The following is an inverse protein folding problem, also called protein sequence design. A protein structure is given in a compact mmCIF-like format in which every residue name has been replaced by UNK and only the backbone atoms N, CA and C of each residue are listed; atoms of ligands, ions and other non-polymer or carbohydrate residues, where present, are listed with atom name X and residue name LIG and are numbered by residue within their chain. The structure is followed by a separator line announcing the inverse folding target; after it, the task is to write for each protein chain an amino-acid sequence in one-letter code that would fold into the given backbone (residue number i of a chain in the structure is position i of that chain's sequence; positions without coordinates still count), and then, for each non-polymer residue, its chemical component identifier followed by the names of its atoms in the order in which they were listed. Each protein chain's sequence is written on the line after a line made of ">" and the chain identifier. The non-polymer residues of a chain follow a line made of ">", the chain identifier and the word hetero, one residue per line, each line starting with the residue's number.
data_IF_365296324429
#
_entry.id   IF_365296324429
#
_cell.length_a   1.000
_cell.length_b   1.000
_cell.length_c   1.000
_cell.angle_alpha   90.00
_cell.angle_beta   90.00
_cell.angle_gamma   90.00
#
_symmetry.space_group_name_H-M   'P 1'
#
loop_
_entity.id
_entity.type
_entity.pdbx_description
1 polymer ?
#
# COMPACT_ATOMS: atom_id res chain seq x y z
N UNK A 1 -42.57 -38.19 20.71
CA UNK A 1 -40.90 -38.02 21.03
C UNK A 1 -41.07 -36.97 20.34
N UNK A 2 -41.24 -35.61 21.03
CA UNK A 2 -40.88 -34.33 20.62
C UNK A 2 -39.53 -34.01 21.33
N UNK A 3 -38.72 -33.61 20.29
CA UNK A 3 -36.92 -33.58 20.81
C UNK A 3 -37.18 -32.01 21.62
N UNK A 4 -37.11 -31.58 22.74
CA UNK A 4 -37.01 -30.13 23.81
C UNK A 4 -36.69 -29.22 22.93
N UNK A 5 -37.43 -28.03 22.58
CA UNK A 5 -37.01 -27.23 22.23
C UNK A 5 -35.87 -26.26 23.48
N UNK A 6 -35.00 -26.55 23.22
CA UNK A 6 -33.89 -26.30 23.98
C UNK A 6 -33.36 -25.15 23.70
N UNK A 7 -34.38 -24.05 24.21
CA UNK A 7 -34.01 -22.23 24.03
C UNK A 7 -32.47 -22.22 24.87
N UNK A 8 -31.55 -21.81 24.07
CA UNK A 8 -30.00 -21.29 24.47
C UNK A 8 -30.54 -20.10 25.35
N UNK A 9 -29.23 -20.61 26.41
CA UNK A 9 -29.46 -19.17 27.36
C UNK A 9 -29.26 -18.17 26.35
N UNK A 10 -29.90 -16.87 26.88
CA UNK A 10 -30.13 -15.59 26.21
C UNK A 10 -28.43 -14.91 26.12
N UNK A 11 -27.86 -15.02 27.15
CA UNK A 11 -26.37 -14.81 27.43
C UNK A 11 -25.39 -15.39 26.01
N UNK A 12 -25.55 -15.81 25.53
CA UNK A 12 -24.69 -16.32 24.60
C UNK A 12 -25.07 -15.41 23.85
N UNK A 13 -25.77 -15.02 23.09
CA UNK A 13 -26.31 -14.25 21.84
C UNK A 13 -25.89 -12.85 22.05
N UNK A 14 -25.29 -12.18 23.21
CA UNK A 14 -24.78 -11.03 23.28
C UNK A 14 -22.85 -11.36 23.11
N UNK A 15 -22.77 -12.58 23.16
CA UNK A 15 -21.68 -13.03 22.91
C UNK A 15 -21.26 -13.23 21.76
N UNK A 16 -21.56 -13.69 20.70
CA UNK A 16 -22.08 -13.67 19.28
C UNK A 16 -21.56 -12.27 18.69
N UNK A 17 -22.45 -11.45 19.04
CA UNK A 17 -22.65 -10.02 18.27
C UNK A 17 -21.42 -9.62 18.49
N UNK A 18 -20.28 -9.70 19.33
CA UNK A 18 -19.71 -8.43 19.37
C UNK A 18 -18.26 -8.80 18.91
N UNK A 19 -18.05 -9.93 18.26
CA UNK A 19 -16.46 -10.47 17.78
C UNK A 19 -15.73 -10.55 16.52
N UNK A 20 -17.49 -10.25 15.57
CA UNK A 20 -17.06 -9.97 14.67
C UNK A 20 -16.64 -8.79 13.76
N UNK A 21 -16.74 -7.80 14.50
CA UNK A 21 -16.53 -5.95 14.11
C UNK A 21 -14.97 -5.86 13.95
N UNK A 22 -14.38 -6.34 14.44
CA UNK A 22 -12.66 -5.96 14.31
C UNK A 22 -11.98 -6.85 13.58
N UNK A 23 -12.84 -8.20 12.72
CA UNK A 23 -11.98 -8.87 11.67
C UNK A 23 -12.36 -7.79 10.54
N UNK A 24 -13.30 -7.68 10.59
CA UNK A 24 -13.90 -6.32 9.37
C UNK A 24 -12.80 -5.04 9.23
N UNK A 25 -12.67 -4.25 10.41
CA UNK A 25 -12.20 -3.37 10.28
C UNK A 25 -10.41 -3.42 9.88
N UNK A 26 -9.86 -4.70 10.19
CA UNK A 26 -8.40 -4.81 10.18
C UNK A 26 -8.17 -5.44 8.91
N UNK A 27 -9.69 -6.00 8.17
CA UNK A 27 -9.39 -6.20 6.50
C UNK A 27 -9.58 -5.11 5.54
N UNK A 28 -10.25 -4.25 6.07
CA UNK A 28 -10.58 -3.17 5.23
C UNK A 28 -9.33 -2.04 5.29
N UNK A 29 -8.61 -2.19 6.02
CA UNK A 29 -7.67 -1.21 7.00
C UNK A 29 -6.29 -2.25 5.84
N UNK A 30 -5.88 -3.30 5.90
CA UNK A 30 -4.92 -4.23 4.76
C UNK A 30 -5.31 -3.89 3.53
N UNK A 31 -6.77 -4.20 3.10
CA UNK A 31 -7.05 -3.07 1.89
C UNK A 31 -6.80 -1.74 1.36
N UNK A 32 -7.32 -1.28 2.40
CA UNK A 32 -6.60 0.48 1.84
C UNK A 32 -5.12 0.26 1.79
N UNK A 33 -4.59 0.23 2.49
CA UNK A 33 -2.70 0.07 2.77
C UNK A 33 -2.23 -0.70 1.41
N UNK A 34 -2.83 -1.81 1.01
CA UNK A 34 -2.57 -2.32 -0.10
C UNK A 34 -2.85 -1.52 -1.34
N UNK A 35 -4.01 -0.87 -1.36
CA UNK A 35 -4.07 0.02 -2.50
C UNK A 35 -3.38 1.18 -2.27
N UNK A 36 -3.34 2.04 -1.27
CA UNK A 36 -1.82 3.09 -1.13
C UNK A 36 -0.73 2.77 -2.15
N UNK A 37 -0.13 1.71 -1.59
CA UNK A 37 0.98 1.30 -1.79
C UNK A 37 0.69 1.12 -3.60
N UNK A 38 0.08 0.20 -4.17
CA UNK A 38 0.03 0.22 -5.36
C UNK A 38 -0.08 1.21 -6.19
N UNK A 39 -0.77 2.24 -6.07
CA UNK A 39 -0.85 3.15 -6.43
C UNK A 39 0.14 4.36 -6.82
N UNK A 40 1.15 4.36 -5.17
CA UNK A 40 2.33 5.06 -5.20
C UNK A 40 3.13 4.36 -6.37
N UNK A 41 3.52 2.77 -6.19
CA UNK A 41 4.07 2.23 -7.10
C UNK A 41 4.02 2.25 -9.01
N UNK A 42 2.52 2.34 -9.19
CA UNK A 42 2.17 3.11 -10.61
C UNK A 42 2.52 4.78 -10.55
N UNK A 43 2.32 5.34 -9.21
CA UNK A 43 3.04 6.69 -9.67
C UNK A 43 4.55 6.75 -9.85
N UNK A 44 5.37 5.85 -9.34
CA UNK A 44 6.86 5.99 -9.74
C UNK A 44 6.85 5.16 -11.13
N UNK A 45 6.20 4.39 -11.64
CA UNK A 45 6.31 4.13 -12.97
C UNK A 45 6.26 5.00 -13.88
N UNK A 46 4.67 5.66 -13.66
CA UNK A 46 4.11 6.33 -14.31
C UNK A 46 5.36 7.60 -14.88
N UNK A 47 5.63 8.45 -13.36
CA UNK A 47 6.83 9.02 -13.47
C UNK A 47 7.99 8.15 -14.65
N UNK A 48 8.60 7.36 -14.42
CA UNK A 48 9.90 6.84 -15.20
C UNK A 48 9.09 7.23 -16.72
N UNK A 49 8.09 6.16 -16.70
CA UNK A 49 7.74 6.16 -18.40
C UNK A 49 7.05 7.90 -19.18
N UNK A 50 6.77 8.75 -18.46
CA UNK A 50 6.15 9.60 -18.59
C UNK A 50 7.42 10.91 -19.10
N UNK A 51 9.12 10.32 -17.85
CA UNK A 51 10.15 11.33 -18.56
C UNK A 51 11.05 10.60 -19.47
N UNK A 52 10.34 9.54 -19.93
CA UNK A 52 11.20 8.62 -21.58
C UNK A 52 10.30 9.60 -22.21
N UNK A 53 9.31 10.05 -22.21
CA UNK A 53 8.18 10.49 -23.72
C UNK A 53 7.98 12.08 -23.63
N UNK A 54 7.96 12.74 -22.12
CA UNK A 54 7.63 13.93 -22.23
C UNK A 54 8.66 14.91 -21.89
N UNK A 55 8.47 15.82 -22.34
CA UNK A 55 9.18 17.11 -21.58
C UNK A 55 9.59 17.51 -20.09
N UNK A 56 10.72 18.06 -19.74
CA UNK A 56 10.55 18.17 -18.46
C UNK A 56 9.52 19.50 -17.78
N UNK A 57 9.52 20.85 -18.47
CA UNK A 57 8.20 21.45 -18.63
C UNK A 57 6.86 21.18 -18.60
N UNK A 58 6.52 19.91 -19.34
CA UNK A 58 5.26 19.34 -19.68
C UNK A 58 4.46 19.24 -17.51
N UNK A 59 3.19 19.44 -17.56
CA UNK A 59 2.80 19.91 -16.64
C UNK A 59 2.47 18.98 -15.58
N UNK A 60 1.91 17.28 -16.65
CA UNK A 60 1.94 16.22 -15.80
C UNK A 60 2.84 15.38 -15.43
N UNK A 61 4.22 15.87 -15.97
CA UNK A 61 5.58 14.99 -15.56
C UNK A 61 6.01 16.02 -14.29
N UNK A 62 6.09 17.18 -14.23
CA UNK A 62 5.96 18.40 -13.01
C UNK A 62 5.26 17.64 -11.95
N UNK A 63 4.27 17.72 -12.37
CA UNK A 63 3.10 17.03 -11.42
C UNK A 63 3.65 15.49 -10.94
N UNK A 64 4.07 14.65 -11.55
CA UNK A 64 4.74 13.21 -11.27
C UNK A 64 6.10 14.08 -10.70
N UNK A 65 6.51 14.46 -11.04
CA UNK A 65 7.88 14.87 -10.53
C UNK A 65 7.70 15.31 -8.69
N UNK A 66 6.92 16.13 -8.63
CA UNK A 66 6.46 16.54 -6.72
C UNK A 66 6.33 15.64 -5.89
N UNK A 67 5.74 14.76 -6.39
CA UNK A 67 5.63 13.15 -5.99
C UNK A 67 6.33 12.60 -5.89
N UNK A 68 7.06 12.05 -6.47
CA UNK A 68 8.00 11.21 -6.65
C UNK A 68 9.54 11.66 -6.19
N UNK A 69 10.00 12.77 -6.56
CA UNK A 69 11.18 13.12 -6.42
C UNK A 69 11.95 13.05 -4.97
N UNK A 70 10.65 13.77 -3.98
CA UNK A 70 11.11 13.72 -2.73
C UNK A 70 11.78 12.24 -2.19
N UNK A 71 11.00 11.57 -2.63
CA UNK A 71 11.21 10.21 -2.33
C UNK A 71 12.57 9.59 -3.54
N UNK A 72 12.86 9.41 -4.32
CA UNK A 72 13.80 9.45 -4.95
C UNK A 72 15.38 10.35 -4.71
N UNK A 73 15.18 11.24 -4.37
CA UNK A 73 16.61 12.48 -4.20
C UNK A 73 17.21 11.18 -2.64
N UNK A 74 16.26 10.82 -1.61
CA UNK A 74 17.51 10.38 -0.91
C UNK A 74 18.26 9.38 -1.52
N UNK A 75 17.70 8.31 -2.27
CA UNK A 75 17.85 7.12 -2.85
C UNK A 75 19.04 7.65 -3.90
N UNK A 76 19.12 8.49 -4.48
CA UNK A 76 20.30 8.92 -5.43
C UNK A 76 21.38 9.21 -4.74
N UNK A 77 21.11 10.05 -3.68
CA UNK A 77 22.79 10.28 -2.46
C UNK A 77 22.86 9.27 -2.17
N UNK A 78 22.97 8.09 -2.19
CA UNK A 78 23.00 6.85 -1.23
C UNK A 78 23.77 5.83 -2.51
N UNK A 79 23.17 5.80 -3.74
CA UNK A 79 23.49 5.11 -4.54
C UNK A 79 24.49 5.71 -5.29
N UNK A 80 25.71 4.42 -5.62
CA UNK A 80 26.98 5.08 -6.08
C UNK A 80 26.60 5.50 -7.56
N UNK A 81 27.30 6.25 -8.32
CA UNK A 81 26.78 6.35 -9.63
C UNK A 81 26.88 5.43 -10.87
N UNK A 82 25.60 4.88 -10.92
CA UNK A 82 25.87 3.53 -11.36
C UNK A 82 26.18 3.70 -12.59
N UNK A 83 26.51 4.78 -13.49
CA UNK A 83 26.23 4.69 -14.94
C UNK A 83 25.34 5.79 -15.51
N UNK A 84 24.99 5.88 -16.66
CA UNK A 84 23.80 6.14 -17.12
C UNK A 84 22.39 6.24 -17.07
N UNK A 85 22.48 4.88 -16.53
CA UNK A 85 20.99 4.67 -16.22
C UNK A 85 20.73 4.56 -14.70
N UNK A 86 19.40 5.26 -14.43
CA UNK A 86 18.96 5.91 -13.21
C UNK A 86 18.31 4.45 -12.14
N UNK A 87 18.90 3.84 -11.61
CA UNK A 87 18.18 2.46 -10.81
C UNK A 87 17.45 3.32 -9.47
N UNK A 88 17.33 4.46 -9.34
CA UNK A 88 16.80 5.06 -7.85
C UNK A 88 15.30 4.16 -8.46
N UNK A 89 14.45 4.38 -9.29
CA UNK A 89 12.83 4.22 -8.98
C UNK A 89 12.91 2.82 -8.52
N UNK A 90 13.45 1.94 -9.20
CA UNK A 90 13.38 0.46 -8.94
C UNK A 90 13.86 -0.02 -7.24
N UNK A 91 14.54 0.84 -6.93
CA UNK A 91 14.61 1.18 -5.63
C UNK A 91 13.50 1.25 -4.67
N UNK A 92 13.15 2.30 -4.81
CA UNK A 92 11.98 2.86 -4.69
C UNK A 92 10.98 1.96 -4.54
N UNK A 93 10.65 1.34 -5.68
CA UNK A 93 9.57 0.20 -6.25
C UNK A 93 9.75 -0.77 -4.33
N UNK A 94 10.98 -1.41 -4.42
CA UNK A 94 11.00 -2.37 -3.39
C UNK A 94 11.03 -1.76 -2.21
N UNK A 95 11.38 -0.61 -2.00
CA UNK A 95 11.32 -0.29 -0.59
C UNK A 95 9.60 -0.16 -0.72
N UNK A 96 8.82 0.23 -1.21
CA UNK A 96 7.36 0.60 -0.98
C UNK A 96 6.64 -0.90 -1.09
N UNK A 97 7.22 -2.05 -1.62
CA UNK A 97 6.45 -3.49 -2.01
C UNK A 97 6.93 -3.78 -0.52
N UNK A 98 8.37 -3.65 -0.05
CA UNK A 98 8.92 -4.13 1.37
C UNK A 98 8.28 -3.59 2.82
N UNK A 99 7.93 -2.29 2.77
CA UNK A 99 7.38 -1.71 3.39
C UNK A 99 5.33 -1.76 4.02
N UNK A 100 5.52 -1.84 2.41
CA UNK A 100 3.64 -2.60 2.43
C UNK A 100 3.58 -3.62 3.43
N UNK A 101 4.51 -4.95 2.82
CA UNK A 101 4.12 -6.13 3.46
C UNK A 101 4.62 -5.92 5.35
N UNK A 102 5.40 -5.22 5.55
CA UNK A 102 6.03 -5.22 6.73
C UNK A 102 4.36 -4.64 7.84
N UNK A 103 3.95 -4.15 6.77
CA UNK A 103 2.94 -3.05 8.06
C UNK A 103 1.45 -3.97 7.19
N UNK A 104 1.53 -4.84 6.41
CA UNK A 104 -0.21 -5.80 6.42
C UNK A 104 0.60 -6.81 7.30
N UNK A 105 1.70 -7.38 7.54
CA UNK A 105 2.07 -8.56 8.44
C UNK A 105 1.78 -7.62 9.86
N UNK A 106 1.82 -6.71 10.12
CA UNK A 106 1.53 -5.80 11.74
C UNK A 106 -0.09 -5.71 12.09
N UNK A 107 -0.50 -5.77 10.69
CA UNK A 107 -2.31 -5.70 10.70
C UNK A 107 -3.18 -6.65 10.51
N UNK A 108 -2.45 -7.71 10.09
CA UNK A 108 -3.30 -9.06 10.13
C UNK A 108 -2.93 -10.20 11.24
#
# INVERSE_FOLDING_TARGET
>A
MAAGVINPPQSYAAAYLGREDRRGTLTVLAATLLFLMRALTLLVIADVLVGYFLDYYHPIRRFLDAIVQPMLEPIRRVMPQAGPLDFSPLILIILIELVGRILLELVL
#
